data_IF_651841793678
#
_entry.id   IF_651841793678
#
_cell.length_a   1.000
_cell.length_b   1.000
_cell.length_c   1.000
_cell.angle_alpha   90.00
_cell.angle_beta   90.00
_cell.angle_gamma   90.00
#
_symmetry.space_group_name_H-M   'P 1'
#
loop_
_entity.id
_entity.type
_entity.pdbx_description
1 polymer ?
#
# COMPACT_ATOMS: atom_id res chain seq x y z
N UNK A 1 1.96 -25.53 2.19
CA UNK A 1 1.51 -26.82 1.48
C UNK A 1 0.93 -26.25 0.61
N UNK A 2 1.64 -27.01 -1.04
CA UNK A 2 0.89 -26.23 -2.13
C UNK A 2 -0.63 -27.55 -2.53
N UNK A 3 -1.37 -27.53 -2.61
CA UNK A 3 -2.09 -27.90 -3.02
C UNK A 3 -2.52 -27.96 -4.36
N UNK A 4 -2.75 -29.32 -5.03
CA UNK A 4 -3.32 -29.21 -6.63
C UNK A 4 -4.96 -29.27 -5.85
N UNK A 5 -5.37 -29.10 -7.33
CA UNK A 5 -6.64 -28.51 -7.89
C UNK A 5 -7.62 -29.64 -7.09
N UNK A 6 -7.59 -31.12 -7.15
CA UNK A 6 -8.54 -32.37 -6.70
C UNK A 6 -8.22 -31.87 -5.04
N UNK A 7 -6.87 -31.34 -4.52
CA UNK A 7 -7.05 -31.80 -3.17
C UNK A 7 -7.65 -30.31 -2.22
N UNK A 8 -7.78 -29.16 -3.45
CA UNK A 8 -8.57 -27.80 -3.22
C UNK A 8 -9.88 -28.44 -3.34
N UNK A 9 -10.37 -29.09 -4.31
CA UNK A 9 -11.78 -29.39 -4.45
C UNK A 9 -12.19 -30.32 -3.50
N UNK A 10 -11.82 -31.15 -2.97
CA UNK A 10 -11.50 -32.11 -1.68
C UNK A 10 -11.61 -31.23 -0.24
N UNK A 11 -11.12 -30.67 0.10
CA UNK A 11 -10.89 -29.54 0.81
C UNK A 11 -12.53 -28.62 0.89
N UNK A 12 -12.72 -28.21 0.01
CA UNK A 12 -13.67 -27.10 0.07
C UNK A 12 -14.84 -28.08 -0.04
N UNK A 13 -15.33 -29.52 -0.62
CA UNK A 13 -16.07 -30.27 -0.13
C UNK A 13 -16.36 -30.82 1.23
N UNK A 14 -15.34 -30.98 2.21
CA UNK A 14 -15.87 -31.42 3.23
C UNK A 14 -15.92 -29.69 4.74
N UNK A 15 -16.72 -29.12 3.41
CA UNK A 15 -16.95 -27.76 4.25
C UNK A 15 -16.47 -27.42 5.70
N UNK A 16 -14.84 -26.56 5.44
CA UNK A 16 -14.10 -26.64 6.52
C UNK A 16 -14.33 -24.65 7.08
N UNK A 17 -14.50 -24.84 8.37
CA UNK A 17 -15.02 -24.10 8.73
C UNK A 17 -14.23 -22.34 8.56
N UNK A 18 -14.55 -21.50 8.50
CA UNK A 18 -13.83 -19.78 8.46
C UNK A 18 -12.71 -20.34 9.00
N UNK A 19 -12.86 -20.26 10.38
CA UNK A 19 -11.86 -20.35 11.38
C UNK A 19 -10.61 -21.29 11.14
N UNK A 20 -10.79 -22.40 10.55
CA UNK A 20 -9.96 -23.39 9.78
C UNK A 20 -8.35 -22.38 8.68
N UNK A 21 -8.73 -21.11 8.75
CA UNK A 21 -7.80 -20.65 7.64
C UNK A 21 -7.59 -19.27 8.62
N UNK A 22 -6.63 -18.26 8.50
CA UNK A 22 -6.21 -16.61 8.43
C UNK A 22 -5.50 -16.90 9.93
N UNK A 23 -5.02 -16.12 10.85
CA UNK A 23 -4.14 -16.15 11.55
C UNK A 23 -3.42 -16.65 12.79
N UNK A 24 -4.59 -17.71 13.35
CA UNK A 24 -4.45 -18.76 14.07
C UNK A 24 -5.35 -20.01 13.89
N UNK A 25 -5.12 -20.33 12.55
CA UNK A 25 -5.01 -21.63 11.96
C UNK A 25 -4.30 -22.52 11.45
N UNK A 26 -3.63 -23.28 11.37
CA UNK A 26 -2.93 -24.15 10.27
C UNK A 26 -2.81 -23.57 9.06
N UNK A 27 -3.66 -23.27 8.43
CA UNK A 27 -3.47 -22.40 7.45
C UNK A 27 -3.67 -20.69 7.25
N UNK A 28 -2.46 -19.83 7.59
CA UNK A 28 -2.83 -18.90 8.10
C UNK A 28 -2.66 -18.07 6.31
N UNK A 29 -2.13 -18.74 5.00
CA UNK A 29 -2.86 -18.80 3.43
C UNK A 29 -2.95 -20.06 3.10
N UNK A 30 -3.81 -19.70 2.18
CA UNK A 30 -4.33 -20.91 1.15
C UNK A 30 -3.39 -20.92 -0.34
N UNK A 31 -2.40 -21.75 -0.49
CA UNK A 31 -1.23 -21.63 -1.92
C UNK A 31 -2.13 -23.02 -2.56
N UNK A 32 -2.51 -22.89 -4.12
CA UNK A 32 -2.82 -24.00 -5.14
C UNK A 32 -2.28 -23.73 -6.46
N UNK A 33 -2.25 -24.81 -7.05
CA UNK A 33 -2.06 -24.62 -8.89
C UNK A 33 -3.17 -24.71 -9.41
N UNK A 34 -3.46 -23.66 -9.84
CA UNK A 34 -4.62 -22.99 -10.93
C UNK A 34 -4.81 -24.39 -12.41
N UNK A 35 -3.66 -25.04 -12.57
CA UNK A 35 -3.96 -25.89 -13.46
C UNK A 35 -5.37 -27.03 -13.00
N UNK A 36 -6.18 -26.90 -13.59
CA UNK A 36 -7.57 -27.93 -13.82
C UNK A 36 -8.29 -27.76 -12.44
N UNK A 37 -8.19 -26.57 -11.91
CA UNK A 37 -9.19 -26.12 -10.72
C UNK A 37 -10.47 -25.66 -11.27
N UNK A 38 -11.07 -26.09 -10.58
CA UNK A 38 -12.87 -25.53 -10.97
C UNK A 38 -13.22 -24.28 -10.73
N UNK A 39 -14.11 -23.37 -11.09
CA UNK A 39 -14.54 -22.18 -11.30
C UNK A 39 -15.67 -22.03 -10.59
N UNK A 40 -16.11 -22.85 -9.97
CA UNK A 40 -17.68 -23.33 -8.95
C UNK A 40 -16.72 -22.84 -7.36
N UNK A 41 -15.32 -22.85 -7.33
CA UNK A 41 -14.77 -22.41 -6.21
C UNK A 41 -14.62 -21.12 -5.60
N UNK A 42 -14.62 -20.38 -6.88
CA UNK A 42 -14.33 -18.99 -6.58
C UNK A 42 -14.91 -18.36 -5.63
N UNK A 43 -16.38 -18.27 -5.33
CA UNK A 43 -16.79 -16.94 -3.78
C UNK A 43 -16.39 -17.66 -2.48
N UNK A 44 -16.07 -19.06 -2.12
CA UNK A 44 -15.14 -19.52 -1.25
C UNK A 44 -14.01 -18.96 -1.11
N UNK A 45 -13.33 -18.71 -1.79
CA UNK A 45 -12.19 -18.73 -1.78
C UNK A 45 -11.96 -17.30 -1.50
N UNK A 46 -12.75 -16.32 -2.06
CA UNK A 46 -13.07 -14.86 -2.29
C UNK A 46 -13.77 -14.57 -0.74
N UNK A 47 -13.98 -15.75 -0.33
CA UNK A 47 -14.70 -15.75 1.42
C UNK A 47 -13.99 -16.09 2.68
N UNK A 48 -12.59 -16.62 2.13
CA UNK A 48 -11.75 -16.88 2.79
C UNK A 48 -10.94 -15.75 3.74
N UNK A 49 -10.85 -15.69 5.08
CA UNK A 49 -10.25 -14.87 5.98
C UNK A 49 -8.73 -14.78 6.05
N UNK A 50 -8.23 -15.20 4.69
CA UNK A 50 -6.26 -15.34 4.85
C UNK A 50 -6.10 -15.45 3.07
N UNK A 51 -4.88 -15.01 3.47
CA UNK A 51 -4.67 -14.40 1.62
C UNK A 51 -5.05 -15.88 0.88
N UNK A 52 -5.46 -15.71 -0.43
CA UNK A 52 -5.04 -16.94 -1.14
C UNK A 52 -4.28 -16.95 -2.63
N UNK A 53 -3.56 -18.02 -2.64
CA UNK A 53 -2.22 -17.62 -3.85
C UNK A 53 -2.34 -18.45 -4.63
N UNK A 54 -2.45 -18.29 -6.17
CA UNK A 54 -2.95 -19.07 -7.00
C UNK A 54 -1.64 -19.28 -8.18
N UNK A 55 -1.18 -20.23 -8.38
CA UNK A 55 0.17 -20.86 -9.03
C UNK A 55 -0.25 -21.11 -10.34
N UNK A 56 0.38 -20.99 -11.41
CA UNK A 56 0.46 -21.10 -12.72
C UNK A 56 -0.99 -19.96 -13.23
N UNK A 57 -1.81 -20.59 -14.48
CA UNK A 57 -2.63 -20.02 -15.15
C UNK A 57 -4.26 -21.14 -15.00
N UNK A 58 -5.78 -20.83 -14.70
CA UNK A 58 -5.92 -21.79 -14.86
C UNK A 58 -7.51 -20.53 -14.17
N UNK A 59 -9.17 -21.10 -14.51
CA UNK A 59 -9.84 -20.48 -13.97
C UNK A 59 -10.45 -19.79 -12.86
N UNK A 60 -9.71 -20.11 -11.60
CA UNK A 60 -9.92 -19.65 -10.43
C UNK A 60 -8.82 -18.09 -9.96
N UNK A 61 -8.18 -17.49 -11.29
CA UNK A 61 -7.27 -16.88 -11.46
C UNK A 61 -7.40 -15.31 -10.66
N UNK A 62 -8.82 -15.27 -11.29
CA UNK A 62 -9.34 -14.14 -10.45
C UNK A 62 -10.01 -14.10 -9.20
N UNK A 63 -10.09 -14.90 -8.33
CA UNK A 63 -10.40 -15.36 -6.79
C UNK A 63 -9.05 -15.03 -6.05
N UNK A 64 -7.95 -15.32 -6.73
CA UNK A 64 -6.76 -15.38 -5.98
C UNK A 64 -5.86 -13.74 -5.71
N UNK A 65 -6.02 -13.56 -4.64
CA UNK A 65 -5.22 -12.10 -4.44
C UNK A 65 -3.54 -12.37 -4.89
N UNK A 66 -2.93 -13.08 -4.40
CA UNK A 66 -1.85 -13.48 -5.33
C UNK A 66 -1.50 -14.10 -6.17
N UNK A 67 -1.01 -13.81 -7.89
CA UNK A 67 -0.25 -14.80 -8.59
C UNK A 67 0.65 -14.76 -9.11
N UNK A 68 1.05 -15.95 -8.92
CA UNK A 68 2.48 -16.46 -9.24
C UNK A 68 2.77 -17.44 -10.63
N UNK A 69 3.69 -17.42 -11.52
CA UNK A 69 3.41 -17.89 -12.57
C UNK A 69 4.36 -18.72 -12.45
N UNK A 70 5.00 -19.85 -11.20
CA UNK A 70 5.64 -21.11 -10.62
C UNK A 70 5.74 -20.47 -9.14
N UNK A 71 6.32 -21.45 -8.51
CA UNK A 71 6.74 -21.76 -7.18
C UNK A 71 7.52 -20.32 -6.52
N UNK A 72 8.32 -20.00 -7.35
CA UNK A 72 9.45 -18.93 -6.96
C UNK A 72 8.85 -17.96 -6.52
N UNK A 73 9.14 -17.45 -5.14
CA UNK A 73 8.94 -16.82 -4.50
C UNK A 73 7.71 -16.81 -3.52
N UNK A 74 6.91 -18.01 -3.45
CA UNK A 74 5.71 -18.15 -2.94
C UNK A 74 6.51 -18.68 -1.18
N UNK A 75 7.64 -19.17 -0.88
CA UNK A 75 8.59 -19.79 0.21
C UNK A 75 8.35 -17.89 1.13
N UNK A 76 8.69 -16.93 0.26
CA UNK A 76 9.41 -15.34 1.03
C UNK A 76 7.89 -15.19 1.47
N UNK A 77 6.27 -15.05 0.63
CA UNK A 77 5.35 -14.75 0.57
C UNK A 77 4.83 -15.45 1.96
N UNK A 78 4.80 -16.65 1.94
CA UNK A 78 4.01 -17.58 3.31
C UNK A 78 5.01 -17.34 4.65
N UNK A 79 6.38 -17.26 4.38
CA UNK A 79 7.36 -16.78 5.43
C UNK A 79 6.68 -15.20 6.35
N UNK A 80 6.35 -14.31 5.12
CA UNK A 80 5.89 -13.26 5.59
C UNK A 80 5.08 -13.17 6.48
N UNK A 81 3.55 -14.28 5.85
CA UNK A 81 2.08 -13.61 6.26
C UNK A 81 2.11 -15.07 7.34
N UNK A 82 3.27 -15.71 7.60
CA UNK A 82 3.18 -16.86 8.98
C UNK A 82 3.89 -15.50 10.05
N UNK A 83 5.24 -14.69 9.51
CA UNK A 83 4.88 -13.57 10.70
C UNK A 83 4.31 -13.00 11.04
N UNK A 84 3.25 -12.33 10.20
CA UNK A 84 2.51 -11.37 10.41
C UNK A 84 1.21 -11.43 10.05
N UNK A 85 0.17 -12.61 10.23
CA UNK A 85 -0.73 -12.95 9.73
C UNK A 85 -2.31 -12.36 9.60
N UNK A 86 -2.26 -11.35 10.84
CA UNK A 86 -3.20 -10.95 11.11
C UNK A 86 -3.50 -9.62 10.34
N UNK A 87 -1.86 -8.66 10.18
CA UNK A 87 -1.80 -7.73 8.81
C UNK A 87 -2.35 -8.38 7.61
N UNK A 88 -1.64 -9.54 7.23
CA UNK A 88 -1.52 -10.18 5.95
C UNK A 88 -3.31 -10.29 5.79
N UNK A 89 -3.89 -10.64 6.74
CA UNK A 89 -5.47 -10.40 6.29
C UNK A 89 -6.23 -9.87 6.17
N UNK A 90 -6.18 -9.25 6.91
CA UNK A 90 -6.80 -7.59 7.18
C UNK A 90 -6.32 -6.88 5.57
N UNK A 91 -4.90 -6.79 5.21
CA UNK A 91 -4.57 -6.05 3.79
C UNK A 91 -5.28 -7.05 2.53
N UNK A 92 -5.52 -8.30 2.65
CA UNK A 92 -6.29 -9.19 1.77
C UNK A 92 -7.62 -8.77 1.64
N UNK A 93 -8.34 -8.33 2.97
CA UNK A 93 -9.78 -8.12 3.23
C UNK A 93 -9.73 -6.62 2.66
N UNK A 94 -9.10 -5.70 2.91
CA UNK A 94 -8.94 -4.51 2.93
C UNK A 94 -9.17 -4.36 1.06
N UNK A 95 -8.00 -4.93 0.40
CA UNK A 95 -8.11 -4.99 -1.24
C UNK A 95 -8.97 -5.19 -1.86
N UNK A 96 -9.57 -6.61 -1.60
CA UNK A 96 -11.33 -6.86 -1.77
C UNK A 96 -11.78 -5.86 -1.84
N UNK A 97 -12.57 -5.36 -0.73
CA UNK A 97 -13.38 -4.75 -0.49
C UNK A 97 -12.96 -3.10 -0.77
N UNK A 98 -11.55 -2.54 -1.15
CA UNK A 98 -11.41 -1.05 -1.74
C UNK A 98 -11.68 -1.41 -3.64
N UNK A 99 -12.04 -2.56 -3.78
CA UNK A 99 -12.44 -2.94 -5.78
C UNK A 99 -13.70 -2.47 -5.41
N UNK A 100 -14.21 -2.83 -4.70
CA UNK A 100 -15.68 -2.49 -5.10
C UNK A 100 -16.18 -1.40 -4.02
N UNK A 101 -15.52 -0.83 -3.72
CA UNK A 101 -16.18 0.96 -3.09
C UNK A 101 -15.45 1.98 -4.00
N UNK A 102 -16.33 3.05 -3.77
CA UNK A 102 -15.80 4.43 -4.52
C UNK A 102 -15.07 4.73 -3.57
N UNK A 103 -13.96 5.97 -4.52
CA UNK A 103 -12.64 6.04 -3.64
C UNK A 103 -12.92 6.48 -2.21
N UNK A 104 -13.99 7.75 -1.76
CA UNK A 104 -14.08 8.11 -0.66
C UNK A 104 -14.05 6.86 0.66
N UNK A 105 -15.17 5.98 -0.39
CA UNK A 105 -15.12 5.16 1.17
C UNK A 105 -14.66 4.62 1.11
N UNK A 106 -13.50 3.65 0.26
CA UNK A 106 -12.12 2.99 0.17
C UNK A 106 -11.26 3.77 0.86
N UNK A 107 -11.38 4.95 1.40
CA UNK A 107 -10.03 5.45 2.00
C UNK A 107 -10.75 5.60 3.45
N UNK A 108 -11.89 5.23 3.54
CA UNK A 108 -12.84 5.39 5.24
C UNK A 108 -12.75 4.00 5.52
N UNK A 109 -12.71 2.97 5.08
CA UNK A 109 -12.69 1.65 5.24
C UNK A 109 -10.95 1.24 5.33
N UNK A 110 -9.71 1.91 4.63
CA UNK A 110 -8.44 1.60 4.84
C UNK A 110 -8.30 2.35 6.16
N UNK A 111 -8.91 3.96 6.20
CA UNK A 111 -8.57 3.95 7.72
C UNK A 111 -9.11 3.35 8.88
N UNK A 112 -10.02 2.69 8.84
CA UNK A 112 -10.97 2.01 9.84
C UNK A 112 -9.73 0.87 10.47
N UNK A 113 -9.34 -0.20 8.98
CA UNK A 113 -8.39 -1.36 8.62
C UNK A 113 -7.45 -1.31 9.32
N UNK A 114 -6.92 0.02 9.28
CA UNK A 114 -4.95 0.81 9.47
C UNK A 114 -5.27 1.22 11.27
N UNK A 115 -6.68 1.56 11.63
CA UNK A 115 -6.72 1.69 13.18
C UNK A 115 -6.45 0.79 13.86
N UNK A 116 -7.34 -0.67 13.09
CA UNK A 116 -7.21 -1.71 13.86
C UNK A 116 -6.41 -2.73 14.40
N UNK A 117 -5.48 -2.61 13.37
CA UNK A 117 -4.05 -2.43 13.40
C UNK A 117 -2.72 -1.70 14.38
N UNK A 118 -3.41 -0.74 14.43
CA UNK A 118 -2.42 -0.29 15.00
C UNK A 118 -2.27 -0.16 16.88
N UNK A 119 -3.16 -1.02 16.81
CA UNK A 119 -3.21 -1.53 18.26
C UNK A 119 -2.94 -3.07 18.22
N UNK A 120 -3.07 -3.82 17.40
CA UNK A 120 -2.75 -4.91 17.48
C UNK A 120 -1.04 -5.70 17.56
N UNK A 121 -1.25 -7.22 18.14
CA UNK A 121 -0.11 -7.31 19.07
C UNK A 121 0.78 -7.72 18.20
N UNK A 122 0.61 -7.81 16.98
CA UNK A 122 1.83 -7.72 16.02
C UNK A 122 3.01 -6.24 15.76
N UNK A 123 2.29 -5.13 15.93
CA UNK A 123 2.25 -3.99 15.63
C UNK A 123 3.11 -3.72 17.28
N UNK A 124 2.38 -4.09 18.24
CA UNK A 124 2.60 -3.90 19.21
C UNK A 124 4.39 -4.50 19.71
N UNK A 125 4.48 -5.49 19.71
CA UNK A 125 5.89 -6.78 19.59
C UNK A 125 6.90 -6.05 18.55
N UNK A 126 6.71 -5.11 17.59
CA UNK A 126 7.15 -4.81 16.63
C UNK A 126 7.52 -3.12 17.32
N UNK A 127 7.24 -2.38 17.96
CA UNK A 127 6.77 -1.11 17.92
C UNK A 127 8.19 -1.39 20.10
N UNK A 128 7.73 -2.25 20.68
CA UNK A 128 8.82 -2.58 21.71
C UNK A 128 9.89 -3.25 21.59
N UNK A 129 10.23 -3.72 19.93
CA UNK A 129 11.57 -3.85 19.95
C UNK A 129 12.37 -2.68 18.96
N UNK A 130 11.22 -1.63 18.74
CA UNK A 130 11.98 -0.72 17.93
C UNK A 130 12.72 0.10 18.74
N UNK A 131 14.22 0.93 18.21
CA UNK A 131 14.67 1.56 18.79
C UNK A 131 13.72 3.11 18.93
N UNK A 132 13.99 4.01 19.96
CA UNK A 132 13.33 5.31 19.90
C UNK A 132 13.83 6.17 18.80
N UNK A 133 12.82 6.80 18.49
CA UNK A 133 12.83 8.22 17.36
C UNK A 133 14.67 8.82 17.43
N UNK A 134 15.06 9.24 16.29
CA UNK A 134 16.12 10.45 16.55
C UNK A 134 15.17 11.38 16.90
N UNK A 135 15.54 12.23 18.06
CA UNK A 135 14.90 13.83 17.66
C UNK A 135 15.56 14.34 16.35
N UNK A 136 14.39 14.33 15.68
CA UNK A 136 14.50 15.27 14.83
C UNK A 136 14.60 16.74 15.08
N UNK A 137 15.74 17.50 15.06
CA UNK A 137 15.89 18.65 15.03
C UNK A 137 15.12 19.23 13.99
N UNK A 138 14.40 20.41 14.80
CA UNK A 138 13.53 21.24 14.07
C UNK A 138 14.44 21.90 12.61
N UNK A 139 13.94 21.15 12.07
CA UNK A 139 14.48 21.13 10.55
C UNK A 139 13.90 22.85 9.90
N UNK A 140 14.88 23.79 9.76
CA UNK A 140 14.71 25.25 9.79
C UNK A 140 13.98 25.65 8.47
N UNK A 141 13.53 24.45 7.47
CA UNK A 141 13.00 24.92 5.92
C UNK A 141 11.60 24.36 6.07
N UNK A 142 10.49 24.33 5.28
CA UNK A 142 9.59 24.18 4.84
C UNK A 142 9.63 22.70 4.75
N UNK A 143 9.02 21.26 5.18
CA UNK A 143 8.91 19.89 5.42
C UNK A 143 8.15 19.91 3.86
N UNK A 144 7.69 20.49 3.16
CA UNK A 144 7.13 20.71 1.64
C UNK A 144 7.38 21.98 0.93
N UNK A 145 8.09 22.11 0.06
CA UNK A 145 9.12 23.26 -0.54
C UNK A 145 7.70 23.76 -1.60
N UNK A 146 7.22 24.99 -1.53
CA UNK A 146 6.25 25.36 -2.95
C UNK A 146 6.31 26.51 -3.51
N UNK A 147 6.57 26.13 -4.66
CA UNK A 147 7.08 27.15 -5.86
C UNK A 147 6.05 27.01 -7.21
N UNK A 148 5.66 28.47 -7.31
CA UNK A 148 4.36 28.72 -8.73
C UNK A 148 5.64 29.19 -9.97
N UNK A 149 4.68 28.51 -10.74
CA UNK A 149 5.14 28.65 -12.25
C UNK A 149 3.96 29.34 -13.13
N UNK A 150 3.59 30.10 -13.39
CA UNK A 150 2.74 30.30 -13.75
C UNK A 150 1.34 29.81 -13.33
N UNK A 151 0.53 28.91 -14.30
CA UNK A 151 -0.55 28.13 -13.56
C UNK A 151 -0.11 26.83 -12.77
N UNK A 152 0.99 26.90 -13.20
CA UNK A 152 1.64 25.13 -12.09
C UNK A 152 1.89 25.70 -10.79
N UNK A 153 2.03 24.54 -10.21
CA UNK A 153 2.33 24.66 -8.59
C UNK A 153 3.19 23.42 -8.85
N UNK A 154 4.81 23.23 -8.26
CA UNK A 154 5.96 22.81 -7.80
C UNK A 154 5.89 22.13 -6.28
N UNK A 155 5.48 20.98 -5.82
CA UNK A 155 5.63 20.49 -4.60
C UNK A 155 6.53 19.76 -4.53
N UNK A 156 7.43 20.08 -3.46
CA UNK A 156 8.74 19.18 -3.58
C UNK A 156 8.86 18.42 -1.79
N UNK A 157 8.59 17.94 -1.54
CA UNK A 157 8.95 16.81 -0.06
C UNK A 157 10.23 17.42 0.00
N UNK A 158 10.39 17.82 1.34
CA UNK A 158 11.71 18.57 1.77
C UNK A 158 12.11 17.99 2.82
N UNK A 159 12.42 16.91 3.06
CA UNK A 159 12.98 15.97 4.43
C UNK A 159 14.40 15.39 3.84
N UNK A 160 15.05 16.08 2.93
CA UNK A 160 16.24 15.02 2.29
C UNK A 160 17.41 14.36 3.25
N UNK A 161 17.50 14.80 4.63
CA UNK A 161 17.98 13.84 5.38
C UNK A 161 17.53 12.86 6.18
N UNK A 162 16.14 12.57 6.06
CA UNK A 162 15.52 11.58 6.48
C UNK A 162 15.01 10.48 5.31
N UNK A 163 15.10 11.21 3.93
CA UNK A 163 15.06 10.32 2.68
C UNK A 163 13.80 11.13 2.65
N UNK A 164 13.06 11.47 3.28
CA UNK A 164 11.56 12.42 2.83
C UNK A 164 10.92 11.34 3.47
N UNK A 165 11.52 11.24 4.43
CA UNK A 165 10.15 10.33 5.30
C UNK A 165 9.21 11.54 5.77
N UNK A 166 8.07 10.88 5.45
CA UNK A 166 6.43 11.40 6.37
C UNK A 166 6.17 11.36 7.61
N UNK A 167 6.36 12.65 8.41
CA UNK A 167 5.78 12.77 9.42
C UNK A 167 4.60 13.57 9.47
N UNK A 168 4.12 13.59 10.53
CA UNK A 168 2.73 14.80 10.85
C UNK A 168 3.05 16.04 10.02
N UNK A 169 4.25 16.96 10.26
CA UNK A 169 4.99 17.89 9.86
C UNK A 169 4.46 18.19 8.45
N UNK A 170 5.32 17.30 7.79
CA UNK A 170 5.10 17.04 6.06
C UNK A 170 3.50 16.71 5.81
N UNK A 171 3.05 15.90 6.20
CA UNK A 171 1.75 15.77 5.91
C UNK A 171 0.61 16.44 6.05
N UNK A 172 0.94 17.35 7.22
CA UNK A 172 -0.49 18.72 7.59
C UNK A 172 0.15 19.68 6.34
N UNK A 173 1.59 20.19 6.17
CA UNK A 173 1.92 20.77 5.16
C UNK A 173 1.06 20.62 3.34
N UNK A 174 1.67 19.10 3.27
CA UNK A 174 1.21 18.97 1.71
C UNK A 174 -0.23 18.91 1.94
N UNK A 175 -1.05 18.50 2.95
CA UNK A 175 -2.60 18.44 2.89
C UNK A 175 -3.04 20.00 2.66
N UNK A 176 -2.42 20.96 3.36
CA UNK A 176 -2.74 22.47 3.11
C UNK A 176 -2.35 23.07 1.99
N UNK A 177 -1.55 22.74 1.37
CA UNK A 177 -1.13 23.12 0.28
C UNK A 177 -1.65 22.42 -1.28
N UNK A 178 -2.21 21.30 -1.02
CA UNK A 178 -2.96 20.72 -1.89
C UNK A 178 -4.86 21.39 -1.92
N UNK A 179 -5.11 21.28 -0.55
CA UNK A 179 -6.32 22.02 -0.13
C UNK A 179 -6.66 23.75 -0.96
N UNK A 180 -5.43 24.11 -0.94
CA UNK A 180 -5.46 25.66 -1.67
C UNK A 180 -4.98 25.08 -3.32
N UNK A 181 -5.01 24.21 -3.67
CA UNK A 181 -4.57 24.10 -4.98
C UNK A 181 -5.94 23.21 -5.49
N UNK A 182 -6.68 22.50 -4.67
CA UNK A 182 -8.01 22.28 -4.83
C UNK A 182 -9.36 23.55 -5.01
N UNK A 183 -9.08 24.21 -4.49
CA UNK A 183 -9.65 25.75 -4.33
C UNK A 183 -9.28 26.65 -5.28
N UNK A 184 -8.49 26.89 -5.98
CA UNK A 184 -7.76 27.68 -6.85
C UNK A 184 -7.81 27.09 -8.03
N UNK A 185 -9.01 27.64 -9.43
CA UNK A 185 -9.09 27.12 -10.17
C UNK A 185 -8.21 27.80 -11.09
N UNK A 186 -6.94 28.65 -11.10
CA UNK A 186 -5.63 29.55 -11.99
C UNK A 186 -4.95 27.91 -11.92
N UNK A 187 -4.77 27.19 -10.74
CA UNK A 187 -3.39 26.37 -10.55
C UNK A 187 -4.22 24.73 -11.25
N UNK A 188 -3.73 24.44 -12.82
CA UNK A 188 -4.41 23.96 -13.53
C UNK A 188 -3.06 22.83 -13.57
N UNK A 189 -2.04 22.71 -13.03
CA UNK A 189 -1.65 21.48 -13.08
C UNK A 189 -0.31 21.66 -11.49
N UNK A 190 0.13 20.26 -11.59
CA UNK A 190 0.57 20.52 -10.15
C UNK A 190 2.01 19.40 -9.96
N UNK A 191 2.79 19.96 -10.11
CA UNK A 191 4.00 19.17 -9.76
C UNK A 191 4.44 18.40 -8.55
N UNK A 192 4.21 16.84 -8.32
CA UNK A 192 4.73 16.12 -6.99
C UNK A 192 6.02 15.71 -6.85
N UNK A 193 7.38 15.92 -6.38
CA UNK A 193 8.96 15.32 -6.50
C UNK A 193 9.51 15.73 -5.21
N UNK A 194 10.30 14.89 -4.82
CA UNK A 194 11.52 14.83 -3.55
C UNK A 194 12.30 15.28 -3.80
N UNK A 195 12.71 16.24 -2.78
CA UNK A 195 13.98 16.88 -2.74
C UNK A 195 15.33 15.66 -2.19
N UNK A 196 16.37 15.37 -2.74
CA UNK A 196 18.01 15.09 -2.43
C UNK A 196 17.98 13.45 -2.93
N UNK A 197 18.01 12.77 -2.72
CA UNK A 197 18.42 11.45 -2.98
C UNK A 197 17.28 10.50 -3.41
N UNK A 198 15.90 10.28 -2.94
CA UNK A 198 15.08 9.94 -3.72
C UNK A 198 13.86 10.91 -3.34
N UNK A 199 12.56 10.47 -3.84
CA UNK A 199 11.13 10.74 -4.03
C UNK A 199 10.43 10.96 -2.49
N UNK A 200 10.39 9.48 -1.74
CA UNK A 200 10.36 9.33 0.16
C UNK A 200 10.44 7.77 -0.24
N UNK A 201 10.94 7.26 1.54
CA UNK A 201 10.94 6.57 2.05
C UNK A 201 9.43 6.02 2.73
N UNK A 202 8.75 7.04 2.99
CA UNK A 202 7.35 6.55 3.39
C UNK A 202 7.27 7.06 4.71
N UNK A 203 6.21 7.02 5.74
CA UNK A 203 5.90 7.31 6.94
C UNK A 203 7.27 7.01 7.77
N UNK A 204 7.10 8.12 8.30
CA UNK A 204 7.92 8.20 9.91
C UNK A 204 7.83 7.23 10.40
N UNK A 205 9.10 6.13 10.42
CA UNK A 205 8.61 4.88 11.42
C UNK A 205 8.84 5.34 13.11
N UNK A 206 9.76 6.35 12.63
CA UNK A 206 9.66 7.07 14.41
C UNK A 206 8.07 7.66 14.84
N UNK A 207 7.77 8.11 14.65
CA UNK A 207 6.25 8.17 14.51
C UNK A 207 5.11 7.43 14.64
N UNK A 208 5.13 6.33 14.22
CA UNK A 208 4.11 5.53 14.39
C UNK A 208 4.14 4.99 16.20
N UNK A 209 2.38 5.02 16.56
CA UNK A 209 2.11 4.71 17.17
C UNK A 209 2.34 6.28 18.50
N UNK A 210 2.58 6.89 18.19
CA UNK A 210 2.32 8.33 18.90
C UNK A 210 1.07 8.49 19.05
N UNK A 211 -0.10 8.02 18.55
CA UNK A 211 -1.61 8.27 18.98
C UNK A 211 -1.92 7.31 19.64
N UNK A 212 -2.51 7.61 20.97
CA UNK A 212 -2.54 6.79 22.02
C UNK A 212 -4.03 6.16 22.36
N UNK A 213 -4.82 6.87 21.36
CA UNK A 213 -6.08 6.44 20.97
C UNK A 213 -6.32 6.27 19.69
N UNK A 214 -6.91 5.07 18.81
CA UNK A 214 -7.18 4.35 17.73
C UNK A 214 -8.20 5.33 17.04
N UNK A 215 -9.25 5.92 17.66
CA UNK A 215 -10.38 6.83 17.37
C UNK A 215 -10.20 7.77 17.20
N UNK A 216 -9.27 8.64 17.63
CA UNK A 216 -8.58 9.90 17.52
C UNK A 216 -7.98 10.03 16.61
N UNK A 217 -7.03 8.79 15.93
CA UNK A 217 -6.27 8.45 14.75
C UNK A 217 -7.05 8.40 13.82
N UNK A 218 -8.28 8.04 13.53
CA UNK A 218 -8.77 7.60 12.62
C UNK A 218 -9.38 8.86 12.09
N UNK A 219 -9.68 9.40 13.14
CA UNK A 219 -10.11 10.98 13.13
C UNK A 219 -9.31 12.18 12.84
N UNK A 220 -8.63 12.02 13.25
CA UNK A 220 -7.25 12.69 12.46
C UNK A 220 -6.75 12.80 11.11
N UNK A 221 -6.96 11.57 10.55
CA UNK A 221 -7.03 10.94 9.64
C UNK A 221 -7.87 11.14 8.39
N UNK A 222 -8.95 11.01 9.04
CA UNK A 222 -10.27 11.86 8.13
C UNK A 222 -9.96 13.46 7.85
N UNK A 223 -9.55 13.91 8.73
CA UNK A 223 -9.49 15.86 8.29
C UNK A 223 -8.21 15.82 7.62
N UNK A 224 -7.27 14.84 7.75
CA UNK A 224 -5.67 15.30 7.09
C UNK A 224 -4.95 14.34 5.98
N UNK A 225 -5.64 13.32 6.03
CA UNK A 225 -5.17 12.64 4.91
C UNK A 225 -4.78 13.29 3.28
N UNK A 226 -3.86 13.35 3.26
CA UNK A 226 -3.26 14.17 2.02
C UNK A 226 -3.94 13.30 0.76
N UNK A 227 -4.17 11.94 0.21
CA UNK A 227 -4.82 11.18 -0.60
C UNK A 227 -6.09 11.59 -0.61
N UNK A 228 -6.66 12.03 0.36
CA UNK A 228 -8.21 12.44 -0.32
C UNK A 228 -8.24 13.72 -1.08
N UNK A 229 -7.35 14.45 -1.11
CA UNK A 229 -6.71 15.54 -2.22
C UNK A 229 -6.41 15.06 -3.04
N UNK A 230 -5.45 14.29 -3.21
CA UNK A 230 -5.01 13.73 -4.38
C UNK A 230 -5.95 12.59 -5.43
N UNK A 231 -6.46 12.52 -4.58
CA UNK A 231 -7.35 11.79 -5.35
C UNK A 231 -8.43 12.66 -6.15
N UNK A 232 -8.91 14.06 -5.55
CA UNK A 232 -9.58 14.61 -6.54
C UNK A 232 -8.59 15.79 -7.54
N UNK A 233 -7.60 15.98 -7.21
CA UNK A 233 -6.59 16.72 -8.30
C UNK A 233 -5.99 15.60 -8.86
N UNK A 234 -6.34 14.54 -9.00
CA UNK A 234 -5.55 13.58 -9.55
C UNK A 234 -5.15 13.56 -10.97
N UNK A 235 -5.97 14.42 -12.05
CA UNK A 235 -6.32 14.66 -13.43
C UNK A 235 -4.92 15.75 -13.56
N UNK A 236 -4.87 16.14 -12.65
CA UNK A 236 -3.94 17.72 -12.38
C UNK A 236 -2.26 17.50 -12.14
N UNK A 237 -2.42 15.96 -11.24
CA UNK A 237 -1.13 15.73 -10.59
C UNK A 237 -0.07 14.89 -12.30
N UNK A 238 1.40 15.78 -11.74
CA UNK A 238 2.11 15.02 -12.36
C UNK A 238 3.23 14.25 -11.33
N UNK A 239 3.38 12.91 -10.88
CA UNK A 239 4.82 13.02 -10.18
C UNK A 239 6.00 12.20 -10.82
N UNK A 240 6.75 13.07 -10.29
CA UNK A 240 8.00 13.09 -10.73
C UNK A 240 8.96 12.21 -9.37
N UNK A 241 9.13 11.00 -9.42
CA UNK A 241 9.67 10.03 -8.68
C UNK A 241 11.45 9.42 -9.22
N UNK A 242 12.29 9.73 -8.17
CA UNK A 242 13.53 8.89 -8.48
C UNK A 242 13.82 8.12 -7.08
N UNK A 243 15.11 7.38 -7.42
CA UNK A 243 15.46 6.43 -6.15
C UNK A 243 14.55 5.71 -5.67
N UNK A 244 14.67 5.57 -3.82
CA UNK A 244 13.15 4.98 -3.39
C UNK A 244 12.43 5.37 -3.28
N UNK A 245 11.20 5.01 -3.77
CA UNK A 245 9.39 5.36 -3.31
C UNK A 245 8.75 4.25 -2.65
N UNK A 246 8.75 4.20 -1.29
CA UNK A 246 8.51 3.42 -0.59
C UNK A 246 7.45 3.50 0.59
N UNK A 247 6.50 2.95 0.48
CA UNK A 247 5.41 3.01 1.25
C UNK A 247 4.41 4.08 0.93
N UNK A 248 4.06 4.89 2.18
CA UNK A 248 3.42 6.42 1.82
C UNK A 248 3.71 6.65 0.32
N UNK A 249 5.20 7.18 0.60
CA UNK A 249 5.63 7.91 -1.23
C UNK A 249 5.11 6.92 -2.45
N UNK A 250 4.58 5.82 -2.36
CA UNK A 250 4.49 4.91 -3.35
C UNK A 250 2.65 5.25 -3.36
N UNK A 251 2.52 5.07 -2.46
CA UNK A 251 1.12 5.29 -2.19
C UNK A 251 0.41 7.01 -2.49
N UNK A 252 0.72 7.60 -2.19
CA UNK A 252 0.96 9.14 -2.96
C UNK A 252 0.88 9.23 -4.19
N UNK A 253 2.24 9.22 -4.80
CA UNK A 253 2.47 9.13 -5.88
C UNK A 253 1.41 8.51 -7.04
N UNK A 254 0.71 6.90 -6.78
CA UNK A 254 -0.29 6.39 -7.34
C UNK A 254 -1.42 7.24 -7.71
N UNK A 255 -1.96 8.30 -6.69
CA UNK A 255 -2.93 8.91 -7.03
C UNK A 255 -2.40 9.95 -7.87
N UNK A 256 -1.53 10.13 -8.60
CA UNK A 256 -1.31 10.94 -9.62
C UNK A 256 -1.90 10.83 -10.65
N UNK A 257 -1.96 11.33 -11.54
CA UNK A 257 -2.92 11.23 -13.38
C UNK A 257 -1.62 10.69 -14.05
N UNK A 258 -0.35 11.56 -13.60
CA UNK A 258 0.33 10.57 -14.68
C UNK A 258 1.74 10.95 -13.11
N UNK A 259 2.52 9.25 -13.44
CA UNK A 259 3.78 8.99 -12.97
C UNK A 259 4.71 8.97 -13.65
N UNK A 260 5.96 9.96 -13.26
CA UNK A 260 7.26 9.52 -14.48
C UNK A 260 8.20 9.28 -13.52
N UNK A 261 9.20 8.44 -14.16
CA UNK A 261 9.98 7.44 -12.74
C UNK A 261 11.46 7.88 -13.43
N UNK A 262 12.21 7.90 -13.03
CA UNK A 262 13.93 8.08 -13.01
C UNK A 262 14.13 6.12 -13.21
N UNK A 263 15.29 6.33 -14.41
CA UNK A 263 15.38 4.62 -14.12
C UNK A 263 16.39 4.09 -13.45
N UNK A 264 16.64 4.98 -12.36
CA UNK A 264 17.07 4.34 -10.69
C UNK A 264 15.82 4.11 -9.52
N UNK A 265 14.81 4.34 -10.14
CA UNK A 265 13.61 4.38 -9.21
C UNK A 265 12.84 3.10 -8.93
N UNK A 266 13.19 2.36 -7.51
CA UNK A 266 12.55 1.21 -7.30
C UNK A 266 11.47 1.38 -5.99
N UNK A 267 10.58 0.53 -6.11
CA UNK A 267 9.39 0.67 -5.27
C UNK A 267 9.24 -0.16 -4.40
N UNK A 268 8.62 -0.31 -3.25
CA UNK A 268 7.92 -1.24 -2.20
C UNK A 268 7.33 -0.96 -1.13
N UNK A 269 6.39 -1.83 -0.85
CA UNK A 269 5.27 -1.83 0.22
C UNK A 269 5.38 -2.59 1.74
N UNK A 270 6.48 -2.38 2.11
CA UNK A 270 7.07 -3.29 3.68
C UNK A 270 6.42 -2.40 4.67
N UNK A 271 5.14 -2.47 5.15
CA UNK A 271 4.26 -2.46 6.08
C UNK A 271 3.97 -3.45 6.71
N UNK A 272 3.79 -4.96 5.79
CA UNK A 272 3.54 -5.72 6.74
C UNK A 272 4.77 -6.27 7.83
N UNK A 273 5.86 -6.15 7.87
CA UNK A 273 7.01 -5.94 8.20
C UNK A 273 6.99 -5.43 10.09
N UNK A 274 6.20 -4.06 10.04
CA UNK A 274 5.87 -3.55 11.17
C UNK A 274 4.06 -4.09 11.60
N UNK A 275 3.62 -5.61 11.35
CA UNK A 275 2.41 -5.72 11.42
C UNK A 275 1.17 -4.81 10.75
N UNK A 276 1.51 -3.99 10.12
CA UNK A 276 0.90 -2.94 9.24
C UNK A 276 0.48 -3.34 8.32
N UNK A 277 -0.92 -2.44 7.33
CA UNK A 277 -1.06 -2.63 5.89
C UNK A 277 -0.64 -1.12 5.49
N UNK A 278 -0.62 -1.32 4.12
CA UNK A 278 -0.76 0.70 3.53
C UNK A 278 -1.52 1.87 4.04
N UNK A 279 -1.34 2.45 4.81
CA UNK A 279 -2.21 3.31 5.15
C UNK A 279 -2.26 4.49 4.82
N UNK A 280 -1.65 5.47 3.59
CA UNK A 280 -1.45 6.51 3.33
C UNK A 280 -2.24 6.26 2.11
N UNK A 281 -3.42 5.63 1.66
CA UNK A 281 -4.30 5.61 0.57
C UNK A 281 -3.77 4.63 -0.18
N UNK A 282 -2.78 3.64 -0.11
CA UNK A 282 -1.86 2.52 -0.59
C UNK A 282 -3.43 1.46 -1.25
N UNK A 283 -3.81 0.75 0.06
CA UNK A 283 -5.20 -0.44 -0.56
C UNK A 283 -5.91 0.95 -1.59
N UNK A 284 -6.12 2.11 -1.87
CA UNK A 284 -7.10 2.66 -2.98
C UNK A 284 -6.17 2.79 -4.12
N UNK A 285 -5.06 3.43 -3.99
CA UNK A 285 -4.82 4.40 -4.93
C UNK A 285 -3.89 2.69 -6.04
N UNK A 286 -3.10 1.87 -5.21
CA UNK A 286 -2.38 0.87 -6.20
C UNK A 286 -3.55 -0.01 -6.74
N UNK A 287 -4.21 -0.41 -6.50
CA UNK A 287 -5.25 -1.47 -6.88
C UNK A 287 -6.30 -0.80 -8.17
N UNK A 288 -6.71 0.44 -7.42
CA UNK A 288 -6.76 0.86 -9.18
C UNK A 288 -6.02 1.47 -10.14
N UNK A 289 -4.23 1.37 -10.06
CA UNK A 289 -3.48 1.50 -11.15
C UNK A 289 -3.00 0.37 -11.35
N UNK A 290 -2.68 -0.94 -10.67
CA UNK A 290 -1.89 -1.82 -10.87
C UNK A 290 -2.79 -2.89 -10.90
N UNK A 291 -4.45 -2.91 -9.90
CA UNK A 291 -5.05 -4.16 -9.90
C UNK A 291 -4.50 -4.95 -8.34
N UNK A 292 -5.80 -5.29 -7.71
CA UNK A 292 -5.56 -5.97 -6.23
C UNK A 292 -4.91 -6.93 -6.21
N UNK A 293 -4.36 -7.53 -7.69
CA UNK A 293 -3.56 -9.03 -7.34
C UNK A 293 -1.68 -8.40 -7.31
N UNK A 294 -1.47 -7.20 -8.11
CA UNK A 294 0.15 -7.20 -8.21
C UNK A 294 0.03 -5.93 -6.94
N UNK A 295 -0.99 -5.70 -6.29
CA UNK A 295 -1.30 -4.50 -4.47
C UNK A 295 -0.48 -5.79 -3.94
N UNK A 296 -1.50 -6.75 -3.89
CA UNK A 296 -1.23 -7.70 -2.86
C UNK A 296 0.18 -8.84 -2.59
N UNK A 297 0.61 -8.78 -4.35
CA UNK A 297 1.64 -9.39 -4.18
C UNK A 297 2.50 -7.89 -3.47
N UNK A 298 3.14 -7.02 -3.90
CA UNK A 298 3.65 -5.91 -3.71
C UNK A 298 4.01 -5.91 -1.69
N UNK A 299 2.47 -6.17 -1.21
CA UNK A 299 2.79 -6.37 0.28
C UNK A 299 3.03 -7.00 0.84
N UNK A 300 2.41 -8.29 0.38
CA UNK A 300 2.93 -9.79 0.75
C UNK A 300 4.33 -9.84 0.96
N UNK A 301 4.60 -9.99 -0.62
CA UNK A 301 6.10 -10.34 -0.82
C UNK A 301 6.90 -8.97 0.17
N UNK A 302 6.72 -8.16 0.30
CA UNK A 302 7.59 -6.79 0.71
C UNK A 302 8.63 -6.33 -0.03
N UNK A 303 9.07 -7.39 -1.51
CA UNK A 303 9.92 -7.03 -2.28
C UNK A 303 10.10 -5.51 -3.20
N UNK A 304 11.30 -5.20 -3.21
CA UNK A 304 11.87 -4.06 -4.35
C UNK A 304 10.91 -4.57 -5.89
N UNK A 305 10.38 -3.39 -6.73
CA UNK A 305 10.11 -3.94 -7.83
C UNK A 305 10.93 -2.73 -8.73
N UNK A 306 11.48 -2.81 -9.96
CA UNK A 306 12.54 -1.83 -10.32
C UNK A 306 11.31 -0.92 -11.52
N UNK A 307 11.87 0.22 -11.80
CA UNK A 307 11.45 0.86 -12.54
C UNK A 307 10.78 0.70 -14.07
N UNK A 308 11.45 -0.71 -14.37
CA UNK A 308 11.09 -1.31 -15.47
C UNK A 308 9.67 -1.99 -15.29
N UNK A 309 9.83 -3.00 -14.07
CA UNK A 309 8.68 -3.66 -14.08
C UNK A 309 7.38 -2.63 -13.63
N UNK A 310 7.88 -1.70 -12.66
CA UNK A 310 6.70 -0.44 -12.59
C UNK A 310 6.19 -0.01 -13.53
N UNK A 311 6.23 0.15 -15.01
CA UNK A 311 6.02 0.46 -16.19
C UNK A 311 5.78 -0.44 -16.91
N UNK A 312 5.69 -1.77 -16.65
CA UNK A 312 5.25 -2.79 -17.06
C UNK A 312 3.47 -3.16 -16.78
N UNK A 313 3.85 -3.09 -15.27
CA UNK A 313 2.44 -2.99 -14.53
C UNK A 313 1.73 -1.87 -14.47
N UNK A 314 1.40 -0.94 -15.21
CA UNK A 314 1.71 0.26 -15.10
C UNK A 314 1.44 1.36 -13.65
N UNK A 315 1.93 0.78 -13.14
CA UNK A 315 2.51 1.71 -12.06
C UNK A 315 3.79 3.01 -12.01
N UNK A 316 4.13 3.04 -13.18
CA UNK A 316 4.56 3.92 -13.87
C UNK A 316 3.82 4.58 -15.47
N UNK A 317 4.28 5.83 -15.73
CA UNK A 317 3.89 5.90 -17.08
C UNK A 317 4.77 6.03 -17.89
N UNK A 318 5.88 6.56 -17.32
CA UNK A 318 7.48 7.07 -18.17
C UNK A 318 8.20 6.46 -16.98
N UNK A 319 9.17 6.57 -17.88
CA UNK A 319 10.79 6.27 -17.54
C UNK A 319 11.68 7.54 -18.37
N UNK A 320 12.08 8.50 -17.37
CA UNK A 320 12.70 9.32 -18.09
C UNK A 320 14.02 9.89 -17.23
N UNK A 321 15.02 10.66 -17.41
CA UNK A 321 15.90 10.60 -17.35
C UNK A 321 16.37 11.24 -16.11
#
# INVERSE_FOLDING_TARGET
MILSADALATLAASHPAPEDFGPRSERPCLAFTLVGSDAGLSDWLRGLPCPVIGIGAGPLASACDVLLADEAGLAAIIANVAARPFAAMLLVQQLRLSEQLPMAAALTAESLAFATIQRGGEFLTWRAGAAPAPSHADEAEPPVMVEMEGSRLMLRLNRPASFNAVNVAMRDALFEVLRVALLDPAITTIHLSGAGRCFSVGGDVAEFGLSHDVAEAHWVRTLRLPATLLAQLSPRVTAHVHGAVVGAGVEMAAFAGRVEARADSWFQLPELKYGLLPGAGGTVSLPRRIGRQKTAYMALSMRRISASLALEWGLVDAIVP
#
